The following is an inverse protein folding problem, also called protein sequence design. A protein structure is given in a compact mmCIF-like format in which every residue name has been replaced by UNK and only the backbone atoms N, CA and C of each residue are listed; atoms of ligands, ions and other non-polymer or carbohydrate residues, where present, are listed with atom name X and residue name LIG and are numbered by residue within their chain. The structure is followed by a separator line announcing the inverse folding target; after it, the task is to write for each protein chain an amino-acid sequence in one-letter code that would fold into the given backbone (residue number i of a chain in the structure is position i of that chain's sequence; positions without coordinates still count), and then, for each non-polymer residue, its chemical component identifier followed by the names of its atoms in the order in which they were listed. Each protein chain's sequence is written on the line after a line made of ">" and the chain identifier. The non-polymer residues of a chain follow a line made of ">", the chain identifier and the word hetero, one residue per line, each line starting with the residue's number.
data_IF_702935595237
#
_entry.id   IF_702935595237
#
_cell.length_a   1.000
_cell.length_b   1.000
_cell.length_c   1.000
_cell.angle_alpha   90.00
_cell.angle_beta   90.00
_cell.angle_gamma   90.00
#
_symmetry.space_group_name_H-M   'P 1'
#
loop_
_entity.id
_entity.type
_entity.pdbx_description
1 polymer ?
#
# COMPACT_ATOMS: atom_id res chain seq x y z
N UNK A 1 -19.91 2.08 4.36
CA UNK A 1 -18.78 1.59 3.75
C UNK A 1 -17.24 0.77 4.65
N UNK A 2 -16.91 1.53 5.61
CA UNK A 2 -16.01 0.40 6.76
C UNK A 2 -16.36 -0.54 7.54
N UNK A 3 -17.97 -0.78 7.85
CA UNK A 3 -18.35 -1.86 8.37
C UNK A 3 -18.24 -2.86 7.19
N UNK A 4 -19.28 -2.29 5.95
CA UNK A 4 -19.48 -3.17 4.54
C UNK A 4 -18.17 -4.27 4.45
N UNK A 5 -16.77 -3.64 4.26
CA UNK A 5 -15.72 -3.70 3.97
C UNK A 5 -15.27 -4.96 4.97
N UNK A 6 -15.33 -4.04 6.17
CA UNK A 6 -14.88 -5.81 7.00
C UNK A 6 -15.65 -6.80 7.25
N UNK A 7 -16.71 -6.76 7.15
CA UNK A 7 -18.10 -7.78 7.01
C UNK A 7 -17.85 -8.66 5.92
N UNK A 8 -17.74 -7.98 4.96
CA UNK A 8 -17.09 -8.91 3.74
C UNK A 8 -16.10 -9.76 3.63
N UNK A 9 -14.87 -8.85 4.34
CA UNK A 9 -13.40 -9.58 4.54
C UNK A 9 -13.23 -10.60 5.83
N UNK A 10 -14.26 -10.24 6.66
CA UNK A 10 -14.05 -11.26 7.89
C UNK A 10 -15.54 -11.70 8.19
N UNK A 11 -16.44 -12.88 7.30
CA UNK A 11 -17.75 -13.31 7.76
C UNK A 11 -17.78 -14.25 8.79
N UNK A 12 -16.39 -14.48 9.33
CA UNK A 12 -16.47 -15.03 10.91
C UNK A 12 -16.90 -14.70 11.99
N UNK A 13 -16.72 -13.20 12.10
CA UNK A 13 -16.84 -12.43 13.57
C UNK A 13 -17.96 -12.22 13.34
N UNK A 14 -18.51 -12.01 14.91
CA UNK A 14 -20.00 -11.95 15.09
C UNK A 14 -20.04 -10.19 15.17
N UNK A 15 -21.08 -9.90 15.15
CA UNK A 15 -22.02 -8.69 14.97
C UNK A 15 -21.00 -6.92 16.03
N UNK A 16 -20.55 -7.88 17.45
CA UNK A 16 -19.80 -7.01 18.65
C UNK A 16 -18.73 -6.88 18.12
N UNK A 17 -18.19 -8.16 17.40
CA UNK A 17 -16.45 -7.79 16.53
C UNK A 17 -16.08 -7.20 15.76
N UNK A 18 -17.59 -7.17 14.68
CA UNK A 18 -17.81 -6.36 13.72
C UNK A 18 -17.46 -4.61 13.90
N UNK A 19 -18.03 -4.38 15.17
CA UNK A 19 -18.22 -2.92 15.67
C UNK A 19 -17.01 -2.94 16.61
N UNK A 20 -16.36 -4.01 17.37
CA UNK A 20 -15.32 -3.52 17.55
C UNK A 20 -14.29 -2.90 16.76
N UNK A 21 -14.18 -3.95 15.85
CA UNK A 21 -12.87 -3.52 14.73
C UNK A 21 -13.46 -2.48 13.70
N UNK A 22 -14.90 -2.12 13.57
CA UNK A 22 -15.12 -0.73 12.88
C UNK A 22 -14.55 0.37 14.05
N UNK A 23 -15.01 0.56 15.10
CA UNK A 23 -14.01 1.65 16.42
C UNK A 23 -12.68 1.62 16.40
N UNK A 24 -11.94 0.35 16.48
CA UNK A 24 -10.24 0.65 16.29
C UNK A 24 -9.92 0.84 14.81
N UNK A 25 -10.48 0.60 13.81
CA UNK A 25 -9.98 1.29 12.45
C UNK A 25 -10.49 2.91 12.53
N UNK A 26 -11.47 3.61 12.80
CA UNK A 26 -11.51 4.49 13.03
C UNK A 26 -10.68 5.28 14.31
N UNK A 27 -9.97 4.54 15.31
CA UNK A 27 -8.75 5.44 16.13
C UNK A 27 -7.68 4.95 15.55
N UNK A 28 -7.68 4.41 14.39
CA UNK A 28 -6.29 3.62 14.00
C UNK A 28 -5.83 5.07 12.89
N UNK A 29 -7.40 5.64 12.20
CA UNK A 29 -7.65 6.51 11.29
C UNK A 29 -7.58 8.04 11.93
N UNK A 30 -7.54 8.62 13.48
CA UNK A 30 -6.93 9.47 14.57
C UNK A 30 -5.85 9.01 14.60
N UNK A 31 -5.26 8.48 14.51
CA UNK A 31 -3.64 8.13 14.87
C UNK A 31 -3.16 8.59 13.51
N UNK A 32 -3.48 8.26 12.19
CA UNK A 32 -2.89 8.48 10.95
C UNK A 32 -2.74 9.86 11.36
N UNK A 33 -3.31 10.79 11.68
CA UNK A 33 -2.92 12.33 12.07
C UNK A 33 -1.77 12.96 12.57
N UNK A 34 -1.96 12.28 13.45
CA UNK A 34 -0.63 12.63 14.08
C UNK A 34 0.74 11.71 13.71
N UNK A 35 0.34 10.46 13.18
CA UNK A 35 1.17 10.01 12.26
C UNK A 35 2.05 10.71 11.02
N UNK A 36 1.37 10.83 10.59
CA UNK A 36 1.59 12.17 9.28
C UNK A 36 2.24 13.61 9.89
N UNK A 37 2.27 14.36 11.36
CA UNK A 37 2.74 14.63 11.71
C UNK A 37 4.22 14.67 12.47
N UNK A 38 4.39 13.11 13.35
CA UNK A 38 5.66 12.53 13.26
C UNK A 38 6.34 12.42 12.15
N UNK A 39 6.19 11.63 11.46
CA UNK A 39 6.44 11.67 9.99
C UNK A 39 7.36 13.00 9.62
N UNK A 40 6.76 14.15 9.78
CA UNK A 40 7.15 15.77 9.13
C UNK A 40 7.91 16.53 10.08
N UNK A 41 7.57 15.85 11.48
CA UNK A 41 8.18 16.88 12.28
C UNK A 41 9.26 16.25 12.95
N UNK A 42 9.26 15.44 13.65
CA UNK A 42 10.07 14.31 14.87
C UNK A 42 11.68 14.34 14.35
N UNK A 43 12.36 14.24 14.94
CA UNK A 43 13.72 14.10 14.74
C UNK A 43 13.99 12.52 14.39
N UNK A 44 15.21 12.29 13.12
CA UNK A 44 15.59 10.64 13.04
C UNK A 44 15.84 9.43 14.03
N UNK A 45 16.59 10.61 15.64
CA UNK A 45 16.79 10.07 16.39
C UNK A 45 15.46 9.23 17.15
N UNK A 46 14.54 9.87 17.04
CA UNK A 46 13.18 9.67 17.79
C UNK A 46 12.77 8.87 17.02
N UNK A 47 12.02 8.80 15.43
CA UNK A 47 11.59 7.85 14.85
C UNK A 47 12.72 6.48 15.16
N UNK A 48 13.64 6.63 14.66
CA UNK A 48 14.26 5.08 14.56
C UNK A 48 14.07 4.49 15.86
N UNK A 49 14.28 5.21 16.99
CA UNK A 49 14.13 5.09 18.83
C UNK A 49 12.55 4.46 18.84
N UNK A 50 11.39 4.55 18.43
CA UNK A 50 9.96 4.20 18.04
C UNK A 50 10.00 2.97 16.99
N UNK A 51 10.96 2.49 16.23
CA UNK A 51 10.54 1.82 14.65
C UNK A 51 11.80 0.68 14.63
N UNK A 52 11.23 -0.86 14.63
CA UNK A 52 11.76 -2.07 14.10
C UNK A 52 11.55 -2.11 12.36
N UNK A 53 12.79 -2.21 11.79
CA UNK A 53 13.33 -2.29 10.57
C UNK A 53 13.62 -3.49 10.54
N UNK A 54 12.91 -4.11 9.47
CA UNK A 54 13.50 -5.46 9.40
C UNK A 54 13.17 -6.29 7.71
N UNK A 55 14.58 -7.01 7.58
CA UNK A 55 14.46 -7.12 5.97
C UNK A 55 15.11 -5.66 4.74
N UNK A 56 15.62 -5.02 5.71
CA UNK A 56 16.28 -3.86 4.65
C UNK A 56 17.33 -4.40 3.65
N UNK A 57 18.06 -5.30 3.97
CA UNK A 57 19.39 -6.31 3.14
C UNK A 57 18.27 -6.40 2.00
N UNK A 58 16.65 -6.80 1.72
CA UNK A 58 16.05 -7.32 0.43
C UNK A 58 16.27 -6.38 -0.43
N UNK A 59 16.07 -4.92 -0.17
CA UNK A 59 15.93 -4.00 -0.72
C UNK A 59 17.54 -3.40 -1.23
N UNK A 60 18.34 -3.15 -0.11
CA UNK A 60 19.88 -2.47 -0.91
C UNK A 60 20.39 -3.55 -1.52
N UNK A 61 20.52 -5.20 -1.21
CA UNK A 61 20.97 -6.46 -2.00
C UNK A 61 20.30 -6.26 -3.77
N UNK A 62 19.15 -5.87 -3.87
CA UNK A 62 18.59 -6.26 -5.05
C UNK A 62 19.38 -4.73 -5.75
N UNK A 63 18.87 -3.19 -5.29
CA UNK A 63 19.87 -1.92 -5.34
C UNK A 63 21.22 -2.27 -6.17
N UNK A 64 22.47 -2.61 -5.26
CA UNK A 64 23.46 -2.82 -5.65
C UNK A 64 23.58 -4.16 -6.58
N UNK A 65 22.83 -4.87 -6.48
CA UNK A 65 22.86 -5.79 -8.06
C UNK A 65 22.53 -5.02 -9.62
N UNK A 66 22.41 -3.39 -9.76
CA UNK A 66 22.60 -2.43 -10.80
C UNK A 66 20.89 -2.68 -11.21
N UNK A 67 19.92 -3.55 -10.20
CA UNK A 67 18.40 -3.12 -10.86
C UNK A 67 17.39 -2.24 -9.87
N UNK A 68 16.74 -1.66 -10.63
CA UNK A 68 15.79 -1.06 -10.22
C UNK A 68 15.12 -1.94 -9.06
N UNK A 69 14.21 -1.37 -8.08
CA UNK A 69 13.41 -1.69 -6.69
C UNK A 69 11.64 -1.66 -7.02
N UNK A 70 11.31 -1.97 -7.26
CA UNK A 70 9.54 -1.72 -6.92
C UNK A 70 9.36 -2.25 -5.17
N UNK A 71 8.84 -0.97 -4.66
CA UNK A 71 8.63 -1.21 -3.10
C UNK A 71 7.12 -1.33 -3.08
N UNK A 72 6.73 -2.54 -3.33
CA UNK A 72 5.23 -3.17 -2.62
C UNK A 72 4.43 -2.97 -1.84
N UNK A 73 3.61 -2.11 -1.16
CA UNK A 73 3.02 -1.67 -0.56
C UNK A 73 1.32 -1.78 -0.34
N UNK A 74 0.95 -1.54 0.38
CA UNK A 74 -0.55 -1.03 0.40
C UNK A 74 -1.35 -0.12 0.82
N UNK A 75 -2.20 0.07 1.10
CA UNK A 75 -2.66 1.54 1.90
C UNK A 75 -3.28 1.28 3.52
N UNK A 76 -2.11 1.43 4.19
CA UNK A 76 -2.32 1.31 5.99
C UNK A 76 -2.44 3.03 6.29
N UNK A 77 -2.76 2.96 7.67
CA UNK A 77 -2.93 4.52 8.24
C UNK A 77 -1.75 4.87 8.64
N UNK A 78 -0.67 3.47 8.67
CA UNK A 78 0.85 4.15 9.54
C UNK A 78 1.92 4.39 7.88
N UNK A 79 1.06 4.82 7.12
CA UNK A 79 1.77 4.91 5.65
C UNK A 79 2.88 5.97 5.48
N UNK A 80 2.63 7.19 6.36
CA UNK A 80 3.23 8.11 6.19
C UNK A 80 4.47 8.41 6.77
N UNK A 81 4.64 7.88 8.26
CA UNK A 81 5.22 7.70 9.16
C UNK A 81 6.64 6.67 8.59
N UNK A 82 6.06 5.75 7.91
CA UNK A 82 7.03 4.51 7.73
C UNK A 82 7.71 5.32 5.91
N UNK A 83 7.09 6.14 5.45
CA UNK A 83 8.17 6.58 4.17
C UNK A 83 9.08 7.64 5.02
N UNK A 84 9.26 8.43 6.03
CA UNK A 84 10.16 8.63 6.76
C UNK A 84 11.24 7.83 7.50
N UNK A 85 10.46 6.61 7.92
CA UNK A 85 11.35 5.66 8.20
C UNK A 85 12.14 5.10 7.35
N UNK A 86 11.86 4.22 6.47
CA UNK A 86 12.49 4.46 5.02
C UNK A 86 13.85 5.11 4.68
N UNK A 87 13.13 6.14 4.22
CA UNK A 87 14.09 7.50 3.93
C UNK A 87 15.64 7.55 4.76
N UNK A 88 15.57 6.98 6.17
CA UNK A 88 16.84 7.05 7.27
C UNK A 88 17.36 5.89 6.66
N UNK A 89 16.66 4.64 6.33
CA UNK A 89 17.39 3.44 6.24
C UNK A 89 18.20 2.76 4.82
N UNK A 90 17.59 3.55 4.04
CA UNK A 90 17.98 3.25 2.89
C UNK A 90 18.69 4.41 1.35
N UNK A 91 18.69 4.03 0.54
CA UNK A 91 19.56 5.47 -0.81
C UNK A 91 17.96 5.69 -1.02
N UNK A 92 17.57 7.03 -1.70
CA UNK A 92 16.93 7.57 -2.16
C UNK A 92 15.86 7.36 -2.88
N UNK A 93 14.54 7.03 -2.62
CA UNK A 93 13.57 6.36 -3.57
C UNK A 93 12.68 7.34 -4.18
N UNK A 94 11.75 7.07 -5.24
CA UNK A 94 10.65 7.83 -5.56
C UNK A 94 9.07 7.19 -5.39
N UNK A 95 8.38 7.89 -4.79
CA UNK A 95 6.96 7.71 -4.66
C UNK A 95 6.12 8.07 -5.37
N UNK A 96 5.18 6.88 -5.64
CA UNK A 96 3.68 6.93 -6.49
C UNK A 96 2.53 7.53 -5.45
N UNK A 97 1.96 8.88 -6.36
CA UNK A 97 1.23 9.43 -5.47
C UNK A 97 -0.25 9.55 -6.61
N UNK A 98 -0.73 10.58 -5.53
CA UNK A 98 -2.45 10.58 -7.22
C UNK A 98 -2.28 11.98 -6.20
N UNK A 99 -2.97 13.19 -7.24
CA UNK A 99 -3.25 14.06 -7.20
C UNK A 99 -4.56 14.35 -6.83
N UNK A 100 -5.13 14.61 -5.57
CA UNK A 100 -6.73 14.99 -4.53
C UNK A 100 -7.24 15.88 -5.37
N UNK A 101 -8.64 16.04 -5.73
CA UNK A 101 -9.15 16.93 -5.76
C UNK A 101 -8.68 18.27 -4.78
N UNK A 102 -8.35 17.99 -4.08
CA UNK A 102 -8.33 19.91 -3.12
C UNK A 102 -6.97 20.03 -3.30
N UNK A 103 -5.90 20.85 -3.78
CA UNK A 103 -5.07 21.38 -4.22
C UNK A 103 -4.39 21.39 -2.67
N UNK A 104 -4.79 21.93 -1.42
CA UNK A 104 -4.48 22.05 -0.15
C UNK A 104 -4.15 20.57 0.21
N UNK A 105 -4.52 19.91 -0.28
CA UNK A 105 -4.49 18.45 0.29
C UNK A 105 -3.33 17.45 -0.59
N UNK A 106 -3.38 18.17 -1.80
CA UNK A 106 -2.47 17.37 -2.52
C UNK A 106 -0.85 17.88 -2.17
N UNK A 107 -0.93 19.41 -2.26
CA UNK A 107 0.28 19.96 -1.56
C UNK A 107 0.72 19.35 -0.13
N UNK A 108 -0.36 19.42 0.79
CA UNK A 108 0.21 18.45 2.24
C UNK A 108 0.78 17.04 1.97
N UNK A 109 -0.04 16.32 1.35
CA UNK A 109 0.78 14.88 1.11
C UNK A 109 2.32 15.49 -0.07
N UNK A 110 2.29 15.91 -1.39
CA UNK A 110 3.93 16.18 -1.65
C UNK A 110 5.15 16.85 -0.93
N UNK A 111 4.35 18.06 -0.04
CA UNK A 111 5.37 18.43 0.76
C UNK A 111 5.80 17.47 2.07
N UNK A 112 5.28 16.41 2.62
CA UNK A 112 5.17 15.73 3.32
C UNK A 112 5.89 14.78 3.06
N UNK A 113 5.65 13.87 1.47
CA UNK A 113 6.50 12.89 0.87
C UNK A 113 8.16 13.48 0.75
N UNK A 114 7.72 14.48 0.44
CA UNK A 114 9.10 15.40 -0.18
C UNK A 114 10.61 15.01 0.60
N UNK A 115 10.45 15.27 2.08
CA UNK A 115 10.74 14.11 2.70
C UNK A 115 11.56 13.40 3.28
N UNK A 116 11.04 12.14 2.68
CA UNK A 116 11.00 10.77 2.82
C UNK A 116 11.27 10.68 1.18
N UNK A 117 10.59 11.24 -0.10
CA UNK A 117 11.48 10.65 -1.64
C UNK A 117 11.55 11.62 -2.00
N UNK A 118 12.90 11.57 -2.83
CA UNK A 118 14.02 12.56 -3.82
C UNK A 118 13.04 12.99 -4.86
N UNK A 119 11.78 11.79 -5.47
CA UNK A 119 10.95 12.71 -6.12
C UNK A 119 9.25 12.11 -6.24
N UNK A 120 8.72 12.48 -6.61
CA UNK A 120 7.06 12.29 -6.48
C UNK A 120 6.59 11.88 -7.89
N UNK A 121 6.14 10.86 -8.06
CA UNK A 121 5.54 10.39 -9.26
C UNK A 121 4.02 10.08 -9.52
N UNK A 122 3.75 10.91 -11.02
CA UNK A 122 2.14 10.57 -10.48
C UNK A 122 1.74 9.09 -10.97
N UNK A 123 0.95 8.92 -10.54
CA UNK A 123 0.23 7.40 -10.61
C UNK A 123 0.00 7.29 -12.32
N UNK A 124 0.04 8.09 -13.06
CA UNK A 124 -0.28 7.74 -14.23
C UNK A 124 1.02 8.07 -15.11
N UNK A 125 2.03 8.24 -15.03
CA UNK A 125 3.38 8.41 -15.25
C UNK A 125 4.12 7.47 -15.42
N UNK A 126 3.77 6.62 -15.82
CA UNK A 126 4.11 5.14 -15.88
C UNK A 126 5.44 5.70 -16.67
N UNK A 127 6.08 5.83 -17.72
CA UNK A 127 6.95 6.26 -17.91
C UNK A 127 8.02 6.62 -17.22
N UNK A 128 7.08 7.80 -16.97
CA UNK A 128 8.45 8.06 -15.26
C UNK A 128 8.75 7.14 -14.57
N UNK A 129 8.00 6.39 -14.12
CA UNK A 129 8.05 5.07 -13.04
C UNK A 129 9.03 3.82 -14.08
N UNK A 130 8.84 3.80 -15.12
CA UNK A 130 9.94 3.20 -15.75
C UNK A 130 11.45 3.42 -15.82
N UNK A 131 11.53 4.34 -15.99
CA UNK A 131 12.90 5.86 -16.25
C UNK A 131 13.71 5.37 -14.86
N UNK A 132 12.83 5.61 -13.54
CA UNK A 132 13.62 5.35 -12.21
C UNK A 132 14.03 4.05 -12.28
N UNK A 133 12.98 3.03 -12.33
CA UNK A 133 13.65 2.17 -12.17
C UNK A 133 14.32 1.51 -13.04
N UNK A 134 14.54 1.62 -14.45
CA UNK A 134 16.14 1.51 -15.45
C UNK A 134 17.28 2.32 -15.02
N UNK A 135 16.75 3.14 -14.04
CA UNK A 135 18.46 3.80 -13.51
C UNK A 135 18.94 3.34 -12.22
N UNK A 136 18.11 2.21 -11.78
CA UNK A 136 18.48 1.58 -10.51
C UNK A 136 17.66 1.98 -9.19
N UNK A 137 17.28 2.72 -9.19
CA UNK A 137 16.49 3.31 -8.26
C UNK A 137 15.18 2.90 -7.77
N UNK A 138 14.71 2.67 -6.95
CA UNK A 138 13.75 2.56 -5.80
C UNK A 138 12.12 2.92 -6.15
N UNK A 139 11.30 2.65 -6.13
CA UNK A 139 10.17 3.24 -6.75
C UNK A 139 8.87 2.40 -5.63
N UNK A 140 8.21 3.44 -4.41
CA UNK A 140 7.52 3.10 -3.81
C UNK A 140 6.07 3.04 -4.96
N UNK A 141 5.04 1.71 -4.74
CA UNK A 141 4.06 1.30 -5.31
C UNK A 141 2.74 0.74 -4.51
N UNK A 142 1.84 1.15 -4.50
CA UNK A 142 0.50 0.22 -3.69
C UNK A 142 -0.45 0.08 -4.35
N UNK A 143 -0.50 -0.26 -5.24
CA UNK A 143 -1.80 -0.94 -6.19
C UNK A 143 -3.27 -1.74 -5.88
N UNK A 144 -3.03 -1.51 -4.14
CA UNK A 144 -3.97 -2.54 -3.54
C UNK A 144 -5.39 -2.03 -3.46
N UNK A 145 -5.86 -0.25 -4.06
CA UNK A 145 -7.13 -0.29 -4.27
C UNK A 145 -8.01 -0.35 -5.66
N UNK A 146 -9.63 -0.51 -5.66
CA UNK A 146 -9.83 -0.87 -6.86
C UNK A 146 -9.61 -0.48 -8.07
N UNK A 147 -9.42 -0.71 -9.33
CA UNK A 147 -9.01 0.16 -10.87
C UNK A 147 -9.64 -0.92 -11.63
N UNK A 148 -10.68 -0.13 -12.09
CA UNK A 148 -11.40 -0.44 -13.32
C UNK A 148 -11.06 -0.24 -15.15
N UNK A 149 -9.79 0.07 -15.49
CA UNK A 149 -8.65 0.43 -16.72
C UNK A 149 -8.19 -0.90 -16.96
N UNK A 150 -7.94 -0.19 -18.50
CA UNK A 150 -6.92 -1.63 -18.78
C UNK A 150 -5.86 -2.41 -18.08
N UNK A 151 -5.78 -3.62 -18.20
CA UNK A 151 -5.01 -3.98 -17.01
C UNK A 151 -5.84 -4.64 -16.15
N UNK A 152 -7.29 -4.25 -15.97
CA UNK A 152 -7.80 -5.13 -14.62
C UNK A 152 -8.02 -6.22 -14.80
N UNK A 153 -7.85 -6.87 -13.27
CA UNK A 153 -8.60 -8.20 -13.31
C UNK A 153 -8.96 -8.26 -12.11
N UNK A 154 -10.59 -9.25 -12.08
CA UNK A 154 -11.42 -9.62 -10.92
C UNK A 154 -10.18 -10.88 -10.06
N UNK A 155 -9.38 -10.03 -8.88
CA UNK A 155 -9.21 -11.05 -8.23
C UNK A 155 -9.66 -10.95 -7.07
N UNK A 156 -10.11 -12.07 -6.03
CA UNK A 156 -10.66 -11.75 -5.46
C UNK A 156 -9.48 -11.67 -3.85
N UNK A 157 -10.17 -11.04 -3.14
CA UNK A 157 -9.29 -10.24 -1.65
C UNK A 157 -10.47 -10.62 -0.34
N UNK A 158 -9.53 -11.31 0.40
CA UNK A 158 -10.14 -12.34 1.82
C UNK A 158 -11.48 -13.08 1.00
N UNK A 159 -11.50 -13.71 -0.35
CA UNK A 159 -12.40 -14.41 -0.77
C UNK A 159 -13.66 -13.51 -1.61
N UNK A 160 -13.63 -12.42 -1.39
CA UNK A 160 -14.57 -11.49 -2.32
C UNK A 160 -13.75 -11.42 -3.28
N UNK A 161 -15.13 -11.07 -4.70
CA UNK A 161 -14.41 -10.82 -6.03
C UNK A 161 -13.98 -9.35 -5.77
N UNK A 162 -12.66 -8.92 -6.27
CA UNK A 162 -12.37 -6.80 -6.19
C UNK A 162 -11.63 -7.13 -7.58
N UNK A 163 -12.01 -5.87 -8.17
CA UNK A 163 -10.66 -5.30 -9.03
C UNK A 163 -9.51 -4.79 -8.87
N UNK A 164 -8.70 -5.19 -9.09
CA UNK A 164 -7.18 -4.99 -9.45
C UNK A 164 -6.42 -4.80 -10.93
N UNK A 165 -5.54 -4.50 -10.40
CA UNK A 165 -4.22 -3.77 -11.02
C UNK A 165 -3.25 -4.71 -11.75
N UNK A 166 -3.28 -5.30 -12.85
CA UNK A 166 -2.24 -5.95 -13.16
C UNK A 166 -0.71 -5.59 -13.08
N UNK A 167 -0.74 -4.01 -12.99
CA UNK A 167 0.43 -3.41 -13.52
C UNK A 167 2.01 -3.60 -12.91
N UNK A 168 1.49 -3.94 -11.65
CA UNK A 168 2.89 -4.22 -11.33
C UNK A 168 3.90 -5.46 -12.23
N UNK A 169 3.48 -6.35 -13.01
CA UNK A 169 4.36 -7.24 -13.68
C UNK A 169 4.74 -6.52 -14.77
N UNK A 170 4.03 -5.68 -15.04
CA UNK A 170 4.38 -4.90 -16.83
C UNK A 170 5.21 -3.43 -15.93
N UNK A 171 5.48 -3.49 -15.07
CA UNK A 171 6.36 -2.21 -14.65
C UNK A 171 7.80 -2.45 -14.32
N UNK A 172 7.45 -4.27 -13.75
CA UNK A 172 8.98 -5.09 -13.17
C UNK A 172 9.67 -5.45 -14.44
N UNK A 173 8.94 -5.89 -15.55
CA UNK A 173 9.19 -6.40 -16.84
C UNK A 173 10.26 -4.65 -17.46
N UNK A 174 9.23 -3.87 -17.87
CA UNK A 174 9.47 -3.03 -18.74
C UNK A 174 10.46 -1.86 -17.80
N UNK A 175 10.64 -2.19 -15.93
CA UNK A 175 11.62 -1.46 -15.52
C UNK A 175 12.94 -2.24 -15.24
N UNK A 176 12.80 -3.97 -15.42
CA UNK A 176 14.00 -4.18 -15.20
C UNK A 176 14.08 -4.58 -13.74
N UNK A 177 12.93 -4.88 -13.03
CA UNK A 177 13.07 -4.50 -11.92
C UNK A 177 12.84 -5.54 -10.39
N UNK A 178 12.61 -5.52 -9.64
CA UNK A 178 13.06 -6.69 -8.71
C UNK A 178 12.17 -5.96 -7.83
N UNK A 179 10.87 -7.11 -7.60
CA UNK A 179 9.80 -6.53 -6.59
C UNK A 179 10.35 -7.16 -5.31
N UNK A 180 9.99 -5.91 -3.95
CA UNK A 180 10.24 -6.30 -2.55
C UNK A 180 8.89 -6.19 -1.76
N UNK A 181 8.15 -7.03 -1.54
CA UNK A 181 6.54 -6.73 -0.77
C UNK A 181 7.30 -6.03 0.40
N UNK A 182 6.37 -4.99 1.10
CA UNK A 182 6.98 -4.30 2.18
C UNK A 182 5.33 -3.51 2.89
N UNK A 183 5.78 -4.11 4.51
CA UNK A 183 4.31 -3.67 4.93
C UNK A 183 4.62 -3.01 6.29
N UNK A 184 3.68 -1.95 6.47
CA UNK A 184 3.96 -1.75 8.27
C UNK A 184 3.11 -1.87 9.44
N UNK A 185 3.22 -1.91 10.48
CA UNK A 185 2.39 -1.71 11.15
C UNK A 185 2.76 -0.87 12.64
N UNK A 186 1.14 -0.50 12.91
CA UNK A 186 1.85 0.17 14.87
C UNK A 186 1.36 -0.49 15.74
N UNK A 187 2.38 -1.45 16.13
CA UNK A 187 2.18 -2.12 17.96
C UNK A 187 1.43 -1.67 18.94
N UNK A 188 0.52 -2.49 20.19
CA UNK A 188 -0.16 -2.11 20.32
C UNK A 188 0.62 -1.10 22.21
N UNK A 189 2.04 -0.90 22.23
CA UNK A 189 3.08 -0.24 23.12
C UNK A 189 3.13 1.40 21.70
N UNK A 190 2.82 1.41 20.86
CA UNK A 190 2.83 2.75 20.10
C UNK A 190 4.06 2.53 19.36
N UNK A 191 4.96 1.54 19.43
CA UNK A 191 6.29 1.61 18.90
C UNK A 191 5.60 1.25 16.99
N UNK A 192 6.64 0.82 16.33
CA UNK A 192 6.39 0.49 14.54
C UNK A 192 7.26 -0.36 14.48
N UNK A 193 6.90 -1.22 13.30
CA UNK A 193 7.69 -2.25 12.63
C UNK A 193 7.24 -2.50 11.56
N UNK A 194 8.22 -2.00 10.51
CA UNK A 194 8.15 -2.25 8.75
C UNK A 194 9.03 -3.51 8.57
N UNK A 195 8.25 -4.75 8.03
CA UNK A 195 8.82 -5.23 7.48
C UNK A 195 9.08 -5.52 5.95
N UNK A 196 9.98 -5.37 5.72
CA UNK A 196 10.55 -5.87 4.05
C UNK A 196 10.96 -7.35 3.76
N UNK A 197 9.97 -7.51 3.12
CA UNK A 197 9.81 -9.21 2.51
C UNK A 197 10.71 -9.47 1.80
N UNK A 198 11.24 -10.88 1.29
CA UNK A 198 11.88 -11.27 0.47
C UNK A 198 11.65 -10.90 -1.03
N UNK A 199 12.25 -10.55 -2.11
CA UNK A 199 12.14 -10.59 -3.46
C UNK A 199 11.24 -11.20 -4.07
N UNK A 200 10.30 -10.98 -4.63
CA UNK A 200 9.49 -12.10 -5.67
C UNK A 200 10.39 -12.66 -6.64
N UNK A 201 10.73 -14.28 -6.23
CA UNK A 201 11.19 -14.62 -7.21
C UNK A 201 10.09 -14.99 -8.35
N UNK A 202 10.54 -15.28 -9.37
CA UNK A 202 10.14 -16.10 -10.99
C UNK A 202 9.23 -14.50 -10.75
N UNK A 203 9.62 -13.08 -10.54
CA UNK A 203 8.75 -12.05 -11.12
C UNK A 203 9.28 -11.20 -11.88
N UNK A 204 8.54 -10.77 -13.09
CA UNK A 204 7.34 -11.33 -13.57
C UNK A 204 7.23 -12.09 -13.95
N UNK A 205 6.48 -13.11 -13.91
CA UNK A 205 5.93 -14.22 -14.99
C UNK A 205 5.51 -13.84 -15.96
N UNK A 206 4.87 -14.65 -16.74
CA UNK A 206 3.86 -14.52 -18.20
C UNK A 206 2.30 -14.13 -17.53
N UNK A 207 2.25 -15.02 -16.53
CA UNK A 207 0.83 -14.87 -16.01
C UNK A 207 0.60 -13.20 -14.88
N UNK A 208 0.27 -12.44 -15.33
CA UNK A 208 0.27 -11.05 -14.35
C UNK A 208 -0.84 -10.72 -13.68
N UNK A 209 -2.13 -11.99 -14.04
CA UNK A 209 -3.18 -12.39 -12.96
C UNK A 209 -2.70 -13.33 -12.12
N UNK A 210 -1.17 -14.27 -11.94
CA UNK A 210 -1.24 -14.99 -11.07
C UNK A 210 -0.08 -14.11 -10.33
N UNK A 211 0.81 -13.08 -10.81
CA UNK A 211 1.45 -12.46 -10.10
C UNK A 211 0.60 -11.62 -9.28
N UNK A 212 0.09 -10.81 -9.43
CA UNK A 212 -1.26 -10.02 -8.83
C UNK A 212 -1.58 -10.81 -7.27
N UNK A 213 -1.98 -12.37 -7.73
CA UNK A 213 -2.45 -12.83 -6.68
C UNK A 213 -1.45 -13.23 -5.51
N UNK A 214 0.08 -13.21 -5.81
CA UNK A 214 0.49 -13.20 -5.19
C UNK A 214 0.84 -12.29 -3.98
N UNK A 215 1.35 -11.40 -4.72
CA UNK A 215 0.79 -9.73 -3.58
C UNK A 215 -0.47 -9.57 -2.99
N UNK A 216 -1.65 -10.37 -3.30
CA UNK A 216 -2.72 -10.18 -2.48
C UNK A 216 -2.88 -10.77 -1.46
N UNK A 217 -1.88 -12.06 -1.90
CA UNK A 217 -2.11 -12.91 -0.36
C UNK A 217 -1.67 -13.00 0.71
N UNK A 218 -0.28 -12.29 0.14
CA UNK A 218 0.88 -11.15 1.41
C UNK A 218 0.27 -10.32 1.86
N UNK A 219 -0.75 -9.45 0.83
CA UNK A 219 -1.73 -8.48 1.83
C UNK A 219 -2.43 -9.11 2.88
N UNK A 220 -2.68 -9.77 1.73
CA UNK A 220 -4.26 -9.92 3.36
C UNK A 220 -3.50 -10.99 4.60
N UNK A 221 -2.68 -12.20 4.07
CA UNK A 221 -2.05 -12.03 5.74
C UNK A 221 -1.23 -11.13 6.22
N UNK A 222 -1.23 -10.29 6.02
CA UNK A 222 -0.44 -9.06 6.83
C UNK A 222 -1.64 -8.30 7.38
N UNK A 223 -2.89 -7.81 7.06
CA UNK A 223 -3.97 -7.38 7.30
C UNK A 223 -4.15 -7.80 8.04
N UNK A 224 -4.29 -9.67 8.43
CA UNK A 224 -4.76 -10.30 9.16
C UNK A 224 -4.01 -10.07 11.09
N UNK A 225 -3.23 -9.22 10.27
CA UNK A 225 -1.67 -9.29 11.83
C UNK A 225 -2.34 -7.96 12.37
N UNK A 226 -3.03 -7.26 11.52
CA UNK A 226 -3.58 -5.79 12.24
C UNK A 226 -4.75 -5.23 11.25
N UNK A 227 -5.63 -5.77 11.01
CA UNK A 227 -6.46 -5.02 10.25
C UNK A 227 -7.86 -4.02 10.91
N UNK A 228 -7.24 -3.32 11.96
CA UNK A 228 -8.01 -1.96 11.90
C UNK A 228 -6.90 -1.07 11.33
N UNK A 229 -5.70 -1.67 11.15
CA UNK A 229 -5.08 -0.50 10.22
C UNK A 229 -4.97 -0.55 8.94
N UNK A 230 -5.52 -1.39 8.09
CA UNK A 230 -6.05 -1.28 6.49
C UNK A 230 -6.59 -0.32 6.08
N UNK A 231 -6.93 0.16 5.13
CA UNK A 231 -7.59 1.72 4.84
C UNK A 231 -8.60 1.27 4.16
N UNK A 232 -9.90 0.76 5.21
CA UNK A 232 -10.56 0.54 4.80
C UNK A 232 -11.85 1.45 4.64
N UNK A 233 -11.48 2.90 4.08
CA UNK A 233 -12.83 3.85 3.99
C UNK A 233 -12.86 4.20 2.15
N UNK A 234 -11.55 2.84 1.83
CA UNK A 234 -12.19 3.00 -0.21
C UNK A 234 -13.17 1.68 -0.47
N UNK A 235 -13.57 2.26 -1.58
CA UNK A 235 -14.77 1.24 -2.04
C UNK A 235 -13.91 -0.26 -2.39
N UNK A 236 -13.13 -0.86 -1.98
CA UNK A 236 -12.78 -2.09 -2.27
C UNK A 236 -13.15 -2.59 -3.43
N UNK A 237 -14.98 -3.30 -3.22
CA UNK A 237 -15.05 -4.09 -4.29
C UNK A 237 -16.18 -3.64 -5.28
N UNK A 238 -16.05 -2.06 -5.58
CA UNK A 238 -16.67 -1.40 -6.70
C UNK A 238 -16.18 -2.11 -8.24
N UNK A 239 -16.99 -1.67 -8.99
CA UNK A 239 -16.83 -1.09 -10.39
C UNK A 239 -16.24 -2.78 -10.84
N UNK A 240 -17.25 -3.57 -10.13
CA UNK A 240 -17.17 -5.16 -11.19
C UNK A 240 -17.52 -5.42 -11.72
N UNK A 241 -17.71 -6.07 -13.10
CA UNK A 241 -18.40 -6.37 -14.46
C UNK A 241 -20.03 -6.84 -13.85
N UNK A 242 -21.00 -6.58 -14.59
CA UNK A 242 -22.32 -7.19 -14.31
C UNK A 242 -23.11 -8.11 -13.96
N UNK A 243 -21.72 -9.09 -14.12
CA UNK A 243 -22.44 -10.64 -13.56
C UNK A 243 -22.23 -10.46 -11.81
N UNK A 244 -21.28 -9.88 -11.47
CA UNK A 244 -21.00 -9.69 -9.91
C UNK A 244 -21.89 -8.91 -9.33
N UNK A 245 -22.11 -9.47 -8.16
CA UNK A 245 -22.74 -8.11 -7.30
C UNK A 245 -22.26 -7.02 -6.89
N UNK A 246 -23.32 -5.97 -6.58
CA UNK A 246 -22.81 -4.69 -6.00
C UNK A 246 -22.99 -4.72 -4.97
N UNK A 247 -21.94 -4.92 -4.08
CA UNK A 247 -21.67 -4.67 -2.46
C UNK A 247 -22.13 -3.70 -2.14
N UNK A 248 -22.52 -2.65 -2.36
CA UNK A 248 -23.09 -1.07 -1.75
C UNK A 248 -23.64 -0.63 -2.35
N UNK A 249 -24.70 -1.57 -2.81
CA UNK A 249 -26.26 -0.94 -3.84
C UNK A 249 -27.47 -0.06 -2.48
N UNK A 250 -27.30 -0.74 -1.38
CA UNK A 250 -27.41 -0.34 -0.41
C UNK A 250 -27.58 0.58 0.48
N UNK A 251 -26.22 1.40 0.20
CA UNK A 251 -25.60 2.64 0.73
C UNK A 251 -25.41 3.01 -0.64
N UNK A 252 -25.82 3.38 -1.66
CA UNK A 252 -26.09 4.44 -2.69
C UNK A 252 -27.36 4.29 -2.89
N UNK A 253 -28.39 3.62 -2.60
CA UNK A 253 -29.98 3.78 -2.16
C UNK A 253 -30.45 4.95 -0.98
N UNK A 254 -29.45 5.65 -0.01
CA UNK A 254 -29.50 5.86 0.90
C UNK A 254 -29.12 7.26 0.81
N UNK A 255 -29.03 8.02 -0.25
CA UNK A 255 -28.26 9.71 -0.58
C UNK A 255 -29.52 9.87 -1.44
#
# INVERSE_FOLDING_TARGET
>A
MVRRNIELCFPDLTAAEHDALVFRHFEALGMMLIEMGLGRWASDKHLESITKLTGIEHVTNALESGNGVILLSAHFTTLEIMGRVLSLNMPPFDAVFRRNRSEFMTELQRTGRERSAEFTIEKRDIKKMVRSLRKGRAVWYAPDQSYNRKGAEVIAFFGVPAMHTTATSTLARLGNATVVPFFPRRLPDSTYELILMPALQDFPSDDATADTRRYINLLEQHVRTCPEQYFWIHRKFKDLPADYPDYYADLDASK
#
